data_IF_204096955291
#
_entry.id   IF_204096955291
#
_cell.length_a   1.000
_cell.length_b   1.000
_cell.length_c   1.000
_cell.angle_alpha   90.00
_cell.angle_beta   90.00
_cell.angle_gamma   90.00
#
_symmetry.space_group_name_H-M   'P 1'
#
loop_
_entity.id
_entity.type
_entity.pdbx_description
1 polymer ?
#
# COMPACT_ATOMS: atom_id res chain seq x y z
N UNK A 1 23.40 0.13 8.05
CA UNK A 1 22.54 0.27 8.60
C UNK A 1 21.49 -0.86 8.86
N UNK A 2 20.90 -1.43 9.76
CA UNK A 2 20.21 -2.83 9.87
C UNK A 2 19.23 -2.59 10.32
N UNK A 3 17.88 -2.94 9.66
CA UNK A 3 16.90 -2.75 10.36
C UNK A 3 15.78 -2.68 9.38
N UNK A 4 14.63 -2.40 10.41
CA UNK A 4 12.90 -1.86 9.17
C UNK A 4 13.74 -0.27 8.70
N UNK A 5 13.67 0.16 7.76
CA UNK A 5 13.96 1.71 7.36
C UNK A 5 12.50 2.08 6.20
N UNK A 6 11.65 3.07 6.23
CA UNK A 6 11.35 3.64 5.07
C UNK A 6 11.86 4.24 4.50
N UNK A 7 11.63 4.14 3.15
CA UNK A 7 12.85 5.05 1.85
C UNK A 7 11.44 5.70 1.20
N UNK A 8 12.12 7.13 0.92
CA UNK A 8 11.57 8.22 0.84
C UNK A 8 12.47 9.00 -0.77
N UNK A 9 12.19 8.96 -1.44
CA UNK A 9 12.53 9.74 -3.08
C UNK A 9 12.37 11.04 -3.46
N UNK A 10 13.22 12.07 -3.37
CA UNK A 10 12.70 13.28 -4.02
C UNK A 10 12.60 13.36 -5.30
N UNK A 11 11.72 13.76 -5.74
CA UNK A 11 10.99 13.88 -7.31
C UNK A 11 11.07 15.76 -7.51
N UNK A 12 12.27 15.73 -8.49
CA UNK A 12 12.34 17.24 -8.24
C UNK A 12 11.15 17.74 -9.80
N UNK A 13 10.78 19.35 -9.50
CA UNK A 13 9.60 19.26 -10.44
C UNK A 13 10.27 19.37 -12.06
N UNK A 14 11.49 19.41 -12.49
CA UNK A 14 11.98 19.66 -13.52
C UNK A 14 13.19 18.36 -14.18
N UNK A 15 12.62 18.40 -14.94
CA UNK A 15 13.49 17.10 -15.67
C UNK A 15 13.04 15.36 -15.53
N UNK A 16 11.80 15.47 -14.97
CA UNK A 16 11.30 14.61 -14.24
C UNK A 16 10.12 13.87 -14.96
N UNK A 17 10.40 13.84 -16.63
CA UNK A 17 9.11 13.87 -17.47
C UNK A 17 8.06 12.17 -17.41
N UNK A 18 8.92 10.85 -17.12
CA UNK A 18 8.60 10.39 -17.36
C UNK A 18 7.77 9.61 -16.18
N UNK A 19 6.51 8.27 -16.54
CA UNK A 19 5.17 8.31 -16.07
C UNK A 19 5.69 6.99 -14.90
N UNK A 20 6.75 6.21 -15.39
CA UNK A 20 6.40 4.36 -14.91
C UNK A 20 8.18 4.83 -15.05
N UNK A 21 8.92 5.27 -13.99
CA UNK A 21 10.49 4.80 -13.44
C UNK A 21 10.68 3.90 -12.76
N UNK A 22 11.24 2.93 -12.76
CA UNK A 22 11.73 2.14 -12.34
C UNK A 22 12.61 1.98 -10.87
N UNK A 23 12.62 2.08 -9.46
CA UNK A 23 12.99 2.00 -8.37
C UNK A 23 13.61 0.89 -8.00
N UNK A 24 15.05 0.52 -8.11
CA UNK A 24 15.56 -0.78 -7.49
C UNK A 24 16.02 -1.10 -6.13
N UNK A 25 15.03 -1.48 -5.25
CA UNK A 25 15.70 -1.77 -3.81
C UNK A 25 16.65 -2.91 -3.46
N UNK A 26 17.76 -2.82 -3.41
CA UNK A 26 18.33 -3.88 -2.52
C UNK A 26 18.38 -4.21 -0.85
N UNK A 27 17.63 -5.17 -0.56
CA UNK A 27 17.58 -5.17 0.97
C UNK A 27 19.04 -5.93 1.55
N UNK A 28 20.04 -5.85 0.60
CA UNK A 28 21.16 -5.79 1.41
C UNK A 28 21.66 -7.88 1.55
N UNK A 29 19.91 -8.74 1.24
CA UNK A 29 20.38 -10.04 1.47
C UNK A 29 20.21 -10.76 0.22
N UNK A 30 20.59 -10.43 -1.14
CA UNK A 30 20.16 -10.70 -2.27
C UNK A 30 19.04 -10.55 -2.82
N UNK A 31 17.94 -10.14 -2.08
CA UNK A 31 16.68 -9.66 -2.27
C UNK A 31 16.44 -8.35 -3.21
N UNK A 32 15.78 -8.53 -3.99
CA UNK A 32 15.34 -7.04 -5.05
C UNK A 32 14.37 -6.47 -5.26
N UNK A 33 13.57 -5.35 -4.91
CA UNK A 33 12.24 -5.52 -5.34
C UNK A 33 11.97 -3.91 -5.96
N UNK A 34 11.48 -3.70 -6.80
CA UNK A 34 10.95 -3.10 -7.74
C UNK A 34 9.62 -2.08 -7.77
N UNK A 35 9.90 -1.37 -7.93
CA UNK A 35 8.76 -0.08 -7.90
C UNK A 35 8.88 1.09 -8.97
N UNK A 36 8.03 0.77 -9.23
CA UNK A 36 7.34 1.96 -10.27
C UNK A 36 6.98 3.09 -10.07
N UNK A 37 7.18 4.66 -10.64
CA UNK A 37 6.68 5.68 -9.90
C UNK A 37 6.63 6.40 -10.90
N UNK A 38 5.64 6.81 -10.81
CA UNK A 38 5.39 8.61 -11.70
C UNK A 38 5.93 9.40 -11.18
N UNK A 39 6.63 9.99 -12.09
CA UNK A 39 7.56 11.35 -11.80
C UNK A 39 6.58 12.51 -12.41
N UNK A 40 6.30 12.14 -13.74
CA UNK A 40 5.79 13.55 -13.88
C UNK A 40 4.71 14.06 -12.87
N UNK A 41 5.07 14.64 -12.30
CA UNK A 41 3.98 15.58 -11.15
C UNK A 41 4.01 16.85 -11.37
N UNK A 42 5.10 17.01 -12.16
CA UNK A 42 5.30 18.94 -12.31
C UNK A 42 6.15 19.72 -10.84
N UNK A 43 6.56 18.50 -9.72
CA UNK A 43 6.03 19.26 -8.09
C UNK A 43 7.72 18.48 -7.23
N UNK A 44 8.00 19.53 -7.25
CA UNK A 44 8.93 19.09 -6.01
C UNK A 44 8.33 18.31 -4.67
N UNK A 45 8.27 17.45 -4.95
CA UNK A 45 7.87 15.84 -3.97
C UNK A 45 8.56 14.67 -3.36
N UNK A 46 8.18 14.58 -1.70
CA UNK A 46 8.82 13.30 -1.34
C UNK A 46 7.68 12.15 -1.88
N UNK A 47 8.68 11.03 -2.43
CA UNK A 47 7.53 10.26 -2.65
C UNK A 47 8.20 8.93 -1.69
N UNK A 48 7.19 8.39 -1.20
CA UNK A 48 7.29 6.92 -0.36
C UNK A 48 7.51 5.52 -0.93
N UNK A 49 8.85 5.00 -1.46
CA UNK A 49 8.99 4.07 -1.90
C UNK A 49 8.27 2.06 -0.54
N UNK A 50 8.37 2.90 0.10
CA UNK A 50 7.76 1.72 1.30
C UNK A 50 8.33 1.54 2.55
N UNK A 51 8.12 0.58 3.46
CA UNK A 51 9.29 0.28 4.24
C UNK A 51 9.58 -1.18 3.90
N UNK A 52 10.83 -1.57 4.51
CA UNK A 52 11.38 -2.81 3.94
C UNK A 52 13.03 -2.75 4.97
N UNK A 53 13.06 -4.33 5.04
CA UNK A 53 14.10 -4.43 6.20
C UNK A 53 15.33 -4.65 5.32
N UNK A 54 16.65 -3.67 5.81
CA UNK A 54 17.68 -3.51 5.29
C UNK A 54 18.66 -3.86 5.87
N UNK A 55 19.33 -5.22 5.72
CA UNK A 55 20.91 -5.34 5.71
C UNK A 55 21.81 -4.65 5.24
N UNK A 56 22.94 -5.01 5.75
CA UNK A 56 24.25 -4.52 5.40
C UNK A 56 24.21 -4.13 3.69
N UNK A 57 24.86 -3.53 3.27
CA UNK A 57 25.04 -3.33 1.75
C UNK A 57 23.89 -2.94 1.05
N UNK A 58 22.39 -2.45 1.48
CA UNK A 58 21.62 -2.30 0.93
C UNK A 58 21.76 -1.12 0.07
N UNK A 59 21.10 -1.19 -0.98
CA UNK A 59 21.11 0.28 -1.60
C UNK A 59 19.92 0.43 -2.40
N UNK A 60 19.45 1.31 -3.16
CA UNK A 60 18.43 2.05 -3.90
C UNK A 60 19.20 2.47 -5.34
N UNK A 61 18.29 1.73 -6.65
CA UNK A 61 19.08 2.62 -7.73
C UNK A 61 17.98 2.86 -8.40
N UNK A 62 17.97 3.89 -9.20
CA UNK A 62 17.29 4.03 -10.86
C UNK A 62 17.91 3.21 -11.72
N UNK A 63 16.89 3.05 -12.44
CA UNK A 63 16.70 2.51 -13.87
C UNK A 63 16.49 3.46 -14.76
N UNK A 64 17.23 4.00 -16.08
CA UNK A 64 17.13 4.82 -16.72
C UNK A 64 16.37 3.91 -17.81
N UNK A 65 16.13 3.34 -17.69
CA UNK A 65 15.28 2.37 -19.01
C UNK A 65 14.14 2.73 -17.84
N UNK A 66 13.19 3.12 -18.77
CA UNK A 66 11.72 3.31 -19.54
C UNK A 66 11.60 2.33 -19.92
N UNK A 67 10.22 1.19 -19.73
CA UNK A 67 9.52 0.39 -20.25
C UNK A 67 8.55 1.60 -21.49
N UNK A 68 8.94 2.10 -22.97
CA UNK A 68 8.17 2.91 -23.59
C UNK A 68 6.71 3.67 -22.81
N UNK A 69 6.77 4.31 -22.43
CA UNK A 69 6.35 5.36 -21.64
C UNK A 69 5.80 6.01 -22.27
N UNK A 70 6.83 6.44 -23.29
CA UNK A 70 6.09 7.93 -24.28
C UNK A 70 6.09 7.57 -26.12
N UNK A 71 4.95 7.79 -25.93
CA UNK A 71 4.95 7.39 -27.97
C UNK A 71 4.73 8.90 -28.61
N UNK A 72 5.08 9.67 -29.74
CA UNK A 72 4.83 10.40 -30.69
C UNK A 72 3.45 10.14 -30.60
N UNK A 73 2.99 11.43 -31.88
CA UNK A 73 1.65 11.53 -32.59
C UNK A 73 1.84 10.27 -33.51
N UNK A 74 2.87 9.49 -34.04
CA UNK A 74 3.20 8.14 -35.13
C UNK A 74 2.95 6.80 -34.32
N UNK A 75 2.79 7.17 -33.13
CA UNK A 75 3.14 5.93 -31.99
C UNK A 75 4.67 5.62 -31.83
N UNK A 76 5.41 6.41 -32.16
CA UNK A 76 7.33 5.85 -31.99
C UNK A 76 7.60 6.12 -30.70
N UNK A 77 8.22 4.74 -30.30
CA UNK A 77 8.68 5.08 -28.71
C UNK A 77 9.65 6.58 -28.90
N UNK A 78 9.49 7.42 -28.02
CA UNK A 78 10.51 8.49 -27.74
C UNK A 78 11.55 8.71 -26.35
N UNK A 79 11.89 9.15 -26.01
CA UNK A 79 13.11 9.11 -24.95
C UNK A 79 12.22 10.14 -24.03
N UNK A 80 12.19 9.41 -22.47
CA UNK A 80 11.93 10.84 -21.52
C UNK A 80 12.92 10.91 -21.07
N UNK A 81 12.80 12.02 -20.23
CA UNK A 81 13.80 12.47 -18.75
C UNK A 81 13.32 12.00 -17.74
N UNK A 82 14.48 11.28 -17.37
CA UNK A 82 14.37 10.85 -15.77
C UNK A 82 15.33 11.36 -14.69
N UNK A 83 14.75 11.99 -13.52
CA UNK A 83 15.97 12.64 -12.91
C UNK A 83 15.61 11.80 -11.49
N UNK A 84 16.59 12.26 -10.91
CA UNK A 84 17.47 11.63 -9.14
C UNK A 84 17.96 12.91 -8.53
N UNK A 85 16.82 13.01 -7.36
CA UNK A 85 17.94 14.38 -6.52
C UNK A 85 18.48 12.78 -5.48
N UNK A 86 17.35 13.40 -4.35
CA UNK A 86 17.65 12.74 -2.83
C UNK A 86 16.85 11.55 -3.06
N UNK A 87 17.31 10.69 -1.48
CA UNK A 87 17.02 9.58 -1.22
C UNK A 87 17.39 9.74 0.22
N UNK A 88 16.17 9.79 1.00
CA UNK A 88 16.11 9.35 2.71
C UNK A 88 15.64 8.10 3.00
N UNK A 89 16.51 7.54 4.17
CA UNK A 89 16.36 6.10 5.00
C UNK A 89 15.73 7.18 6.49
N UNK A 90 14.64 6.12 6.80
CA UNK A 90 14.08 6.86 8.23
C UNK A 90 13.77 5.47 8.87
N UNK A 91 14.13 5.33 10.26
CA UNK A 91 13.80 4.31 11.10
C UNK A 91 12.04 4.16 11.11
N UNK A 92 11.63 2.70 10.77
CA UNK A 92 10.34 2.11 10.28
C UNK A 92 10.27 0.74 11.05
N UNK A 93 8.66 0.41 11.84
CA UNK A 93 8.33 -0.79 11.61
C UNK A 93 8.14 -1.43 10.65
N UNK A 94 8.04 -3.12 10.53
CA UNK A 94 7.49 -3.55 9.95
C UNK A 94 6.08 -2.89 9.66
N UNK A 95 5.62 -3.42 8.08
CA UNK A 95 4.83 -2.95 7.87
C UNK A 95 3.11 -3.50 8.39
N UNK A 96 2.20 -3.19 8.25
CA UNK A 96 1.06 -3.99 8.27
C UNK A 96 0.52 -4.20 7.30
N UNK A 97 -0.66 -5.66 7.16
CA UNK A 97 -0.69 -5.66 6.11
C UNK A 97 -1.77 -5.28 5.92
N UNK A 98 -1.82 -4.11 4.26
CA UNK A 98 -3.10 -4.11 4.07
C UNK A 98 -3.47 -4.86 3.18
N UNK A 99 -4.87 -5.54 2.96
CA UNK A 99 -5.30 -6.60 2.28
C UNK A 99 -6.64 -5.77 1.89
N UNK A 100 -6.49 -6.19 0.34
CA UNK A 100 -8.15 -5.99 -0.75
C UNK A 100 -8.39 -7.54 -1.30
N UNK A 101 -9.84 -7.65 -0.83
CA UNK A 101 -10.21 -8.87 -1.69
C UNK A 101 -10.96 -8.40 -2.60
N UNK A 102 -11.02 -8.70 -4.21
CA UNK A 102 -12.29 -8.37 -5.23
C UNK A 102 -12.63 -9.57 -5.73
N UNK A 103 -14.00 -9.78 -6.01
CA UNK A 103 -14.23 -10.56 -6.59
C UNK A 103 -16.05 -10.77 -6.53
N UNK A 104 -16.35 -12.00 -7.36
CA UNK A 104 -17.30 -12.54 -7.55
C UNK A 104 -18.66 -12.86 -6.18
N UNK A 105 -19.42 -13.86 -6.23
CA UNK A 105 -20.56 -14.08 -5.21
C UNK A 105 -19.84 -15.67 -4.80
N UNK A 106 -18.66 -15.71 -5.16
CA UNK A 106 -18.02 -17.06 -4.34
C UNK A 106 -17.26 -16.56 -3.42
N UNK A 107 -16.75 -15.36 -3.83
CA UNK A 107 -15.82 -14.51 -2.84
C UNK A 107 -16.09 -13.81 -2.46
N UNK A 108 -17.29 -13.40 -2.15
CA UNK A 108 -18.56 -12.50 -1.32
C UNK A 108 -19.46 -13.47 -0.32
N UNK A 109 -18.74 -15.47 -0.56
CA UNK A 109 -19.34 -15.95 0.24
C UNK A 109 -20.93 -16.21 0.18
N UNK A 110 -21.69 -15.87 -1.12
CA UNK A 110 -23.24 -15.86 -0.75
C UNK A 110 -23.41 -17.59 -0.63
N UNK A 111 -24.45 -17.70 -0.42
CA UNK A 111 -25.14 -18.81 0.32
C UNK A 111 -24.77 -19.22 1.66
N UNK A 112 -23.77 -18.38 1.83
CA UNK A 112 -23.37 -18.96 3.74
C UNK A 112 -23.91 -17.40 4.32
N UNK A 113 -24.86 -17.83 5.47
CA UNK A 113 -25.48 -16.73 6.10
C UNK A 113 -24.46 -16.57 7.69
N UNK A 114 -24.41 -15.24 8.75
CA UNK A 114 -25.12 -14.45 8.30
C UNK A 114 -24.50 -13.75 6.47
N UNK A 115 -25.33 -12.94 6.40
CA UNK A 115 -24.68 -11.75 5.50
C UNK A 115 -24.74 -9.78 5.92
N UNK A 116 -23.32 -9.25 5.77
CA UNK A 116 -23.77 -7.92 6.17
C UNK A 116 -25.04 -6.94 5.73
N UNK A 117 -25.41 -6.79 6.82
CA UNK A 117 -26.45 -6.13 6.25
C UNK A 117 -27.69 -6.73 5.14
N UNK A 118 -28.69 -5.55 4.76
CA UNK A 118 -29.44 -5.69 3.73
C UNK A 118 -28.50 -5.80 2.48
N UNK A 119 -27.76 -5.34 1.93
CA UNK A 119 -27.02 -5.12 0.28
C UNK A 119 -27.25 -5.77 -0.79
N UNK A 120 -27.25 -5.85 -1.87
CA UNK A 120 -27.74 -6.75 -3.18
C UNK A 120 -25.95 -7.57 -3.12
N UNK A 121 -24.84 -7.25 -2.43
CA UNK A 121 -23.61 -7.89 -2.78
C UNK A 121 -23.52 -9.39 -1.56
N UNK A 122 -24.60 -9.54 -1.03
CA UNK A 122 -24.72 -10.42 -0.04
C UNK A 122 -23.33 -11.26 0.59
N UNK A 123 -22.57 -10.20 1.05
CA UNK A 123 -21.39 -10.32 1.46
C UNK A 123 -21.69 -10.96 3.07
N UNK A 124 -20.77 -12.02 3.28
CA UNK A 124 -20.93 -12.78 4.51
C UNK A 124 -19.49 -12.91 5.18
N UNK A 125 -19.58 -12.66 6.49
CA UNK A 125 -18.48 -12.35 7.76
C UNK A 125 -17.74 -14.09 7.52
N UNK A 126 -18.33 -15.07 6.63
CA UNK A 126 -17.69 -16.50 6.61
C UNK A 126 -17.10 -16.62 5.21
N UNK A 127 -17.21 -15.60 5.15
CA UNK A 127 -16.40 -15.68 3.16
C UNK A 127 -14.91 -15.92 3.29
N UNK A 128 -14.50 -16.80 2.05
CA UNK A 128 -12.95 -16.99 2.18
C UNK A 128 -12.21 -15.69 2.70
N UNK A 129 -12.36 -14.88 1.60
CA UNK A 129 -11.82 -13.74 2.07
C UNK A 129 -11.50 -13.25 3.22
N UNK A 130 -12.85 -12.86 4.13
CA UNK A 130 -12.56 -12.78 5.81
C UNK A 130 -12.19 -13.29 6.96
N UNK A 131 -12.29 -14.81 6.08
CA UNK A 131 -10.94 -15.80 7.43
C UNK A 131 -9.99 -16.18 7.00
N UNK A 132 -9.47 -15.75 5.95
CA UNK A 132 -8.19 -15.58 5.34
C UNK A 132 -7.55 -14.44 5.94
N UNK A 133 -8.37 -12.83 5.97
CA UNK A 133 -7.63 -11.63 6.64
C UNK A 133 -7.59 -12.36 8.34
N UNK A 134 -8.77 -12.46 8.75
CA UNK A 134 -8.50 -12.42 10.36
C UNK A 134 -7.40 -13.40 10.57
N UNK A 135 -7.43 -14.28 9.67
CA UNK A 135 -6.00 -15.62 10.48
C UNK A 135 -4.88 -14.89 10.15
N UNK A 136 -4.45 -14.27 9.16
CA UNK A 136 -3.40 -13.10 9.09
C UNK A 136 -2.96 -12.01 9.97
N UNK A 137 -4.25 -11.50 10.39
CA UNK A 137 -4.07 -10.16 11.49
C UNK A 137 -3.60 -10.84 12.77
N UNK A 138 -4.05 -12.39 13.35
CA UNK A 138 -3.75 -12.96 14.28
C UNK A 138 -2.15 -13.06 14.27
N UNK A 139 -1.55 -12.59 12.89
CA UNK A 139 0.04 -12.90 13.06
C UNK A 139 0.83 -11.59 12.72
N UNK A 140 -0.20 -10.41 12.87
CA UNK A 140 1.00 -8.90 12.65
C UNK A 140 -0.22 -8.34 13.59
N UNK A 141 0.39 -7.27 14.74
CA UNK A 141 -0.34 -6.43 15.69
C UNK A 141 -0.51 -5.61 14.78
N UNK A 142 -1.45 -4.72 14.68
CA UNK A 142 -2.21 -3.67 14.41
C UNK A 142 -2.45 -2.76 15.41
N UNK A 143 -1.22 -1.48 15.25
CA UNK A 143 -1.59 0.24 15.63
C UNK A 143 -2.86 0.64 14.92
N UNK A 144 -3.26 0.48 15.65
CA UNK A 144 -4.59 1.16 15.82
C UNK A 144 -4.38 2.64 15.93
N UNK A 145 -4.71 3.57 14.56
CA UNK A 145 -4.07 5.01 14.35
C UNK A 145 -6.27 5.13 14.52
N UNK A 146 -6.40 5.64 15.25
CA UNK A 146 -7.97 6.31 15.71
C UNK A 146 -7.57 7.85 15.35
N UNK A 147 -7.85 8.56 14.49
CA UNK A 147 -7.84 9.93 14.39
C UNK A 147 -9.73 9.92 14.13
N UNK A 148 -9.99 10.09 15.65
CA UNK A 148 -11.18 11.05 15.86
C UNK A 148 -11.10 11.29 17.19
N UNK A 149 -10.72 12.89 18.12
CA UNK A 149 -10.91 13.31 18.72
C UNK A 149 -11.60 14.11 19.26
N UNK A 150 -12.41 15.05 20.06
CA UNK A 150 -12.64 14.57 21.08
C UNK A 150 -13.87 15.02 21.63
N UNK A 151 -14.68 14.19 22.60
CA UNK A 151 -15.44 14.43 23.32
C UNK A 151 -16.07 13.08 24.28
N UNK A 152 -15.44 13.25 25.32
CA UNK A 152 -15.97 12.71 26.88
C UNK A 152 -16.66 11.46 26.82
N UNK A 153 -15.94 10.21 27.48
CA UNK A 153 -17.09 9.00 28.17
C UNK A 153 -15.67 9.01 29.40
N UNK A 154 -16.39 9.50 30.28
CA UNK A 154 -15.73 8.73 31.66
C UNK A 154 -16.01 7.15 31.76
N UNK A 155 -14.79 6.59 32.58
CA UNK A 155 -15.46 4.68 33.27
C UNK A 155 -16.27 4.76 34.04
N UNK A 156 -17.39 4.03 33.22
CA UNK A 156 -17.94 3.17 34.46
C UNK A 156 -18.06 1.88 33.35
N UNK A 157 -17.16 0.52 33.81
CA UNK A 157 -17.52 -0.52 33.17
C UNK A 157 -18.89 -1.27 33.45
N UNK A 158 -19.74 -1.53 32.48
CA UNK A 158 -20.77 -3.11 32.32
C UNK A 158 -20.65 -3.41 31.21
N UNK A 159 -20.44 -4.68 31.52
CA UNK A 159 -20.33 -5.94 30.39
C UNK A 159 -21.59 -5.82 29.17
N UNK A 160 -20.65 -6.44 28.08
CA UNK A 160 -21.87 -6.99 26.92
C UNK A 160 -21.03 -6.72 25.81
N UNK A 161 -21.36 -7.78 24.76
CA UNK A 161 -20.73 -7.64 23.06
C UNK A 161 -19.13 -7.77 22.70
N UNK A 162 -18.59 -8.44 21.71
CA UNK A 162 -17.71 -8.49 21.04
C UNK A 162 -17.70 -7.44 20.14
N UNK A 163 -16.99 -6.15 20.18
CA UNK A 163 -16.85 -5.32 19.24
C UNK A 163 -16.31 -5.74 17.80
N UNK A 164 -17.29 -5.29 16.83
CA UNK A 164 -17.72 -5.71 15.17
C UNK A 164 -16.43 -4.26 14.88
N UNK A 165 -15.34 -5.42 14.77
CA UNK A 165 -14.15 -4.28 13.62
C UNK A 165 -14.81 -3.90 12.24
N UNK A 166 -14.81 -2.47 12.04
CA UNK A 166 -14.82 -1.62 10.91
C UNK A 166 -14.30 -2.15 9.68
N UNK A 167 -14.23 -3.15 9.16
CA UNK A 167 -14.33 -3.82 7.48
C UNK A 167 -15.03 -2.11 7.41
N UNK A 168 -13.69 -1.34 6.50
CA UNK A 168 -14.26 -0.49 5.34
C UNK A 168 -15.10 -0.83 4.12
N UNK A 169 -16.19 -0.20 4.07
CA UNK A 169 -16.94 -0.59 3.20
C UNK A 169 -16.96 -0.22 1.88
N UNK A 170 -16.21 -0.52 1.14
CA UNK A 170 -15.84 -0.49 -0.11
C UNK A 170 -17.71 -0.46 -1.14
N UNK A 171 -18.05 0.46 -1.27
CA UNK A 171 -19.54 0.48 -2.25
C UNK A 171 -19.66 -0.62 -3.17
N UNK A 172 -20.96 -1.39 -3.00
CA UNK A 172 -21.08 -2.20 -4.06
C UNK A 172 -21.46 -1.24 -5.57
N UNK A 173 -21.13 -1.67 -6.14
CA UNK A 173 -21.35 -1.39 -7.56
C UNK A 173 -21.97 -2.05 -8.41
N UNK A 174 -23.42 -1.34 -8.80
CA UNK A 174 -24.23 -1.75 -9.66
C UNK A 174 -24.29 -1.64 -10.97
#
# INVERSE_FOLDING_TARGET
MIGWRRIWVHIPENGADSRQVLYKINMGTGTVKTRAVNQHWEKDVWFDLGSYQLSAGASVSLSNVTDRDWHDDNNNPVAVDVSWDAVAFTPSSKPAVDYVALGDSYSAGQGVEPYYGNDDCHRSPQAYPTTVFSTQIGQHPETTSSTSSPAAARSSATSGAPATSPIRRTRCRS
#
